data_IF_154521501778
#
_entry.id   IF_154521501778
#
_cell.length_a   1.000
_cell.length_b   1.000
_cell.length_c   1.000
_cell.angle_alpha   90.00
_cell.angle_beta   90.00
_cell.angle_gamma   90.00
#
_symmetry.space_group_name_H-M   'P 1'
#
loop_
_entity.id
_entity.type
_entity.pdbx_description
1 polymer ?
#
# COMPACT_ATOMS: atom_id res chain seq x y z
N UNK A 1 -0.50 13.22 -34.87
CA UNK A 1 -1.90 12.94 -34.20
C UNK A 1 -2.49 13.73 -33.16
N UNK A 2 -3.65 14.17 -33.27
CA UNK A 2 -4.39 14.51 -32.32
C UNK A 2 -4.76 13.97 -31.20
N UNK A 3 -4.77 14.38 -30.12
CA UNK A 3 -4.95 13.81 -28.77
C UNK A 3 -6.61 13.60 -28.89
N UNK A 4 -7.32 12.31 -28.84
CA UNK A 4 -8.99 12.23 -28.26
C UNK A 4 -9.53 12.53 -26.94
N UNK A 5 -10.65 12.80 -26.82
CA UNK A 5 -11.07 12.11 -25.39
C UNK A 5 -10.98 13.43 -24.21
N UNK A 6 -10.02 15.12 -24.66
CA UNK A 6 -9.93 15.92 -23.78
C UNK A 6 -11.22 16.29 -23.05
N UNK A 7 -10.93 16.32 -22.12
CA UNK A 7 -12.06 17.19 -21.17
C UNK A 7 -12.20 18.59 -21.68
N UNK A 8 -13.30 19.06 -21.46
CA UNK A 8 -13.88 20.28 -22.06
C UNK A 8 -12.31 21.27 -22.17
N UNK A 9 -12.16 21.72 -22.82
CA UNK A 9 -11.00 22.76 -22.69
C UNK A 9 -11.03 23.64 -24.20
N UNK A 10 -10.57 24.87 -24.09
CA UNK A 10 -10.45 25.58 -25.37
C UNK A 10 -8.95 25.38 -26.11
N UNK A 11 -9.04 24.88 -26.89
CA UNK A 11 -7.59 25.08 -27.69
C UNK A 11 -7.41 26.11 -28.81
N UNK A 12 -5.93 26.75 -28.54
CA UNK A 12 -5.57 27.82 -29.19
C UNK A 12 -3.84 27.69 -29.54
N UNK A 13 -3.85 27.80 -31.29
CA UNK A 13 -2.43 27.80 -31.82
C UNK A 13 -2.44 29.24 -31.89
N UNK A 14 -0.84 29.44 -31.55
CA UNK A 14 -0.37 30.89 -31.91
C UNK A 14 0.49 30.85 -32.90
N UNK A 15 0.42 31.52 -33.61
CA UNK A 15 2.23 31.55 -34.76
C UNK A 15 2.31 33.33 -34.43
N UNK A 16 3.32 33.60 -33.98
CA UNK A 16 4.25 34.76 -33.48
C UNK A 16 5.48 35.32 -34.74
N UNK A 17 5.01 36.25 -35.09
CA UNK A 17 6.60 36.57 -36.08
C UNK A 17 7.65 37.02 -34.97
N UNK A 18 8.94 35.92 -35.03
CA UNK A 18 10.03 36.89 -34.24
C UNK A 18 10.83 37.71 -34.97
N UNK A 19 11.07 37.53 -36.19
CA UNK A 19 11.84 38.55 -36.90
C UNK A 19 10.97 38.91 -38.42
N UNK A 20 11.86 39.54 -39.36
CA UNK A 20 11.65 39.84 -40.71
C UNK A 20 11.46 38.05 -41.17
N UNK A 21 12.69 37.53 -41.12
CA UNK A 21 12.89 36.06 -41.52
C UNK A 21 12.30 34.93 -40.65
N UNK A 22 11.86 34.99 -39.45
CA UNK A 22 11.62 33.66 -38.70
C UNK A 22 10.33 34.11 -37.97
N UNK A 23 9.45 33.05 -37.40
CA UNK A 23 8.42 33.06 -36.30
C UNK A 23 8.77 31.47 -35.92
N UNK A 24 7.80 31.30 -34.53
CA UNK A 24 7.46 30.02 -33.69
C UNK A 24 6.07 30.20 -33.48
N UNK A 25 5.57 29.07 -33.67
CA UNK A 25 4.23 28.65 -32.88
C UNK A 25 4.19 27.94 -31.76
N UNK A 26 3.61 28.27 -31.27
CA UNK A 26 2.98 27.48 -29.93
C UNK A 26 1.66 27.21 -29.83
N UNK A 27 0.92 26.26 -28.58
CA UNK A 27 -0.39 26.03 -28.64
C UNK A 27 -0.29 25.79 -26.77
N UNK A 28 -1.87 26.30 -26.87
CA UNK A 28 -2.12 25.94 -25.41
C UNK A 28 -3.47 25.60 -25.16
N UNK A 29 -3.65 24.60 -24.53
CA UNK A 29 -4.91 23.76 -23.82
C UNK A 29 -5.56 24.42 -22.67
N UNK A 30 -6.25 25.48 -22.63
CA UNK A 30 -7.27 25.54 -21.32
C UNK A 30 -8.54 25.18 -20.90
N UNK A 31 -8.45 24.30 -19.95
CA UNK A 31 -9.44 23.82 -19.33
C UNK A 31 -10.31 24.39 -18.89
N UNK A 32 -11.69 23.99 -19.16
CA UNK A 32 -12.69 24.94 -18.28
C UNK A 32 -13.02 25.01 -16.99
N UNK A 33 -12.28 23.93 -16.52
CA UNK A 33 -12.08 23.41 -15.02
C UNK A 33 -10.43 23.63 -14.70
N UNK A 34 -9.82 25.47 -14.47
CA UNK A 34 -8.34 25.59 -14.22
C UNK A 34 -8.18 25.53 -12.73
N UNK A 35 -6.87 24.49 -12.46
CA UNK A 35 -6.75 24.15 -11.08
C UNK A 35 -6.01 25.32 -10.79
N UNK A 36 -5.30 26.65 -11.49
CA UNK A 36 -4.84 27.72 -11.80
C UNK A 36 -3.00 27.34 -11.65
N UNK A 37 -2.72 26.20 -12.38
CA UNK A 37 -1.22 25.69 -12.67
C UNK A 37 -1.12 26.32 -14.22
N UNK A 38 0.09 26.00 -14.26
CA UNK A 38 0.92 26.48 -15.76
C UNK A 38 1.65 25.56 -15.69
N UNK A 39 0.98 24.08 -17.05
CA UNK A 39 2.45 23.40 -17.69
C UNK A 39 2.79 23.57 -19.39
N UNK A 40 4.29 23.80 -19.09
CA UNK A 40 4.85 23.98 -20.25
C UNK A 40 5.26 22.80 -20.71
N UNK A 41 5.10 22.25 -21.96
CA UNK A 41 5.90 21.35 -22.72
C UNK A 41 6.69 21.35 -23.92
N UNK A 42 8.14 20.95 -24.06
CA UNK A 42 9.04 20.87 -24.67
C UNK A 42 8.79 20.31 -26.21
N UNK A 43 9.59 20.91 -26.96
CA UNK A 43 9.52 19.38 -28.09
C UNK A 43 10.90 18.39 -28.13
N UNK A 44 11.23 17.65 -28.87
CA UNK A 44 12.37 16.37 -28.61
C UNK A 44 13.56 16.56 -30.12
N UNK A 45 14.30 16.12 -29.47
CA UNK A 45 15.79 16.53 -30.83
C UNK A 45 16.05 17.97 -31.08
N UNK A 46 15.82 17.91 -32.94
CA UNK A 46 15.99 19.16 -33.13
C UNK A 46 14.56 19.44 -34.03
N UNK A 47 13.27 19.16 -33.57
CA UNK A 47 12.37 18.97 -33.86
C UNK A 47 11.36 20.63 -33.58
N UNK A 48 10.47 20.95 -34.75
CA UNK A 48 9.96 22.23 -34.78
C UNK A 48 8.37 22.00 -34.88
N UNK A 49 8.31 21.46 -33.88
CA UNK A 49 6.83 21.13 -34.13
C UNK A 49 6.30 21.05 -32.80
N UNK A 50 4.72 21.15 -32.61
CA UNK A 50 4.04 20.90 -31.29
C UNK A 50 3.83 19.83 -30.74
N UNK A 51 3.98 19.46 -29.61
CA UNK A 51 3.82 17.67 -28.61
C UNK A 51 2.13 18.13 -28.39
N UNK A 52 1.37 18.05 -29.06
CA UNK A 52 0.04 17.84 -28.81
C UNK A 52 -0.76 16.62 -27.72
N UNK A 53 0.50 15.20 -28.32
CA UNK A 53 -0.14 14.58 -27.25
C UNK A 53 0.24 14.92 -25.96
N UNK A 54 1.03 15.04 -26.19
CA UNK A 54 1.97 15.52 -24.11
C UNK A 54 0.89 16.49 -23.83
N UNK A 55 0.69 17.46 -24.71
CA UNK A 55 -0.18 18.81 -23.72
C UNK A 55 -1.91 17.99 -23.59
N UNK A 56 -1.95 17.34 -24.21
CA UNK A 56 -3.52 16.48 -23.82
C UNK A 56 -3.05 15.50 -22.94
N UNK A 57 -2.27 15.24 -22.62
CA UNK A 57 -1.90 14.51 -21.04
C UNK A 57 -1.87 15.35 -19.98
N UNK A 58 -1.49 16.44 -19.94
CA UNK A 58 -1.22 17.92 -18.88
C UNK A 58 -2.56 18.22 -18.77
N UNK A 59 -3.48 18.19 -19.90
CA UNK A 59 -4.66 18.65 -19.12
C UNK A 59 -6.11 17.67 -18.47
N UNK A 60 -5.72 16.63 -18.50
CA UNK A 60 -5.97 15.24 -18.21
C UNK A 60 -5.32 15.25 -16.15
N UNK A 61 -4.75 15.59 -16.41
CA UNK A 61 -4.04 15.92 -14.70
C UNK A 61 -5.10 16.94 -13.70
N UNK A 62 -5.83 15.65 -13.25
CA UNK A 62 -7.27 16.29 -12.24
C UNK A 62 -8.36 14.81 -11.75
N UNK A 63 -9.07 14.70 -11.46
CA UNK A 63 -10.05 14.08 -10.82
C UNK A 63 -9.86 12.61 -12.30
N UNK A 64 -9.89 13.20 -13.26
CA UNK A 64 -10.08 12.00 -14.24
C UNK A 64 -9.19 10.72 -13.74
N UNK A 65 -7.78 11.30 -13.68
CA UNK A 65 -6.63 10.51 -13.28
C UNK A 65 -6.67 9.68 -11.84
N UNK A 66 -7.67 10.38 -10.94
CA UNK A 66 -7.58 9.56 -9.80
C UNK A 66 -8.28 8.50 -9.95
N UNK A 67 -9.76 8.94 -10.58
CA UNK A 67 -10.70 8.11 -11.43
C UNK A 67 -9.38 6.30 -12.01
N UNK A 68 -9.20 7.09 -12.85
CA UNK A 68 -7.85 6.44 -14.01
C UNK A 68 -7.25 5.28 -12.95
N UNK A 69 -6.71 6.13 -12.06
CA UNK A 69 -5.85 5.11 -10.48
C UNK A 69 -6.59 4.48 -9.63
N UNK A 70 -7.54 4.84 -9.89
CA UNK A 70 -8.62 4.01 -9.09
C UNK A 70 -9.06 2.79 -9.15
N UNK A 71 -9.69 2.98 -10.40
CA UNK A 71 -10.39 1.38 -11.17
C UNK A 71 -10.67 1.72 -12.39
N UNK A 72 -10.23 2.71 -13.56
CA UNK A 72 -11.00 2.43 -14.51
C UNK A 72 -9.98 2.03 -15.66
N UNK A 73 -8.29 2.55 -15.27
CA UNK A 73 -7.67 2.08 -15.96
C UNK A 73 -7.30 0.19 -15.83
N UNK A 74 -7.64 -0.08 -14.74
CA UNK A 74 -7.40 -1.73 -14.28
C UNK A 74 -8.61 -2.33 -15.26
N UNK A 75 -10.16 -1.66 -15.09
CA UNK A 75 -10.81 -2.30 -16.07
C UNK A 75 -11.14 -2.17 -17.37
N UNK A 76 -11.00 -0.94 -17.68
CA UNK A 76 -10.72 -1.09 -18.83
C UNK A 76 -9.57 -1.36 -19.84
N UNK A 77 -8.43 -2.01 -18.87
CA UNK A 77 -7.67 -2.49 -19.49
C UNK A 77 -7.66 -4.65 -19.63
N UNK A 78 -8.48 -4.76 -18.63
CA UNK A 78 -9.31 -6.12 -18.39
C UNK A 78 -10.40 -6.05 -19.49
N UNK A 79 -11.11 -5.60 -19.95
CA UNK A 79 -12.20 -5.44 -21.06
C UNK A 79 -11.42 -6.02 -22.33
N UNK A 80 -10.88 -4.67 -22.45
CA UNK A 80 -10.42 -4.33 -23.84
C UNK A 80 -9.28 -5.57 -24.02
N UNK A 81 -8.67 -6.48 -23.31
CA UNK A 81 -7.75 -7.47 -23.51
C UNK A 81 -8.53 -8.39 -23.26
N UNK A 82 -10.05 -8.48 -22.90
CA UNK A 82 -10.75 -10.01 -23.58
C UNK A 82 -11.10 -9.72 -24.63
N UNK A 83 -11.99 -7.99 -25.15
CA UNK A 83 -12.25 -8.48 -26.74
C UNK A 83 -11.27 -9.11 -27.78
N UNK A 84 -9.74 -8.60 -27.19
CA UNK A 84 -8.68 -8.32 -28.09
C UNK A 84 -8.20 -10.71 -28.67
N UNK A 85 -8.61 -10.58 -27.31
CA UNK A 85 -8.12 -12.03 -27.24
C UNK A 85 -9.29 -12.75 -28.07
N UNK A 86 -10.60 -12.49 -27.81
CA UNK A 86 -11.44 -12.93 -28.56
C UNK A 86 -11.30 -12.90 -30.12
N UNK A 87 -11.27 -11.82 -30.53
CA UNK A 87 -10.88 -11.18 -32.22
C UNK A 87 -10.16 -11.51 -32.41
N UNK A 88 -8.73 -11.91 -32.03
CA UNK A 88 -7.27 -12.69 -32.31
C UNK A 88 -7.62 -14.11 -32.03
N UNK A 89 -7.43 -14.96 -30.97
CA UNK A 89 -7.48 -16.59 -31.30
C UNK A 89 -9.08 -17.22 -31.64
N UNK A 90 -10.03 -15.90 -32.03
CA UNK A 90 -11.61 -17.11 -32.54
C UNK A 90 -12.35 -18.09 -31.37
N UNK A 91 -11.85 -17.65 -30.26
CA UNK A 91 -12.47 -18.44 -28.95
C UNK A 91 -12.61 -17.48 -27.58
N UNK A 92 -13.37 -18.25 -26.67
CA UNK A 92 -13.88 -17.10 -25.41
C UNK A 92 -12.82 -18.07 -24.72
N UNK A 93 -11.98 -17.36 -23.46
CA UNK A 93 -11.50 -17.83 -22.65
C UNK A 93 -11.51 -18.68 -21.52
N UNK A 94 -11.03 -19.51 -20.85
CA UNK A 94 -11.25 -20.36 -20.54
C UNK A 94 -11.60 -20.02 -19.33
N UNK A 95 -10.41 -19.54 -18.23
CA UNK A 95 -10.52 -18.68 -17.04
C UNK A 95 -9.51 -17.58 -17.40
N UNK A 96 -9.19 -16.68 -16.30
CA UNK A 96 -9.11 -15.47 -16.12
C UNK A 96 -8.71 -15.25 -14.92
N UNK A 97 -7.14 -15.30 -14.71
CA UNK A 97 -6.53 -14.82 -13.26
C UNK A 97 -5.79 -13.19 -13.25
N UNK A 98 -5.90 -12.96 -11.74
CA UNK A 98 -5.23 -11.64 -11.44
C UNK A 98 -3.85 -12.17 -10.22
N UNK A 99 -2.87 -11.24 -11.05
CA UNK A 99 -1.93 -11.50 -9.91
C UNK A 99 -1.44 -10.19 -8.98
N UNK A 100 -1.51 -9.07 -8.05
CA UNK A 100 -1.06 -8.08 -7.53
C UNK A 100 -0.89 -7.65 -6.24
N UNK A 101 0.37 -7.14 -5.90
CA UNK A 101 0.69 -7.05 -4.32
C UNK A 101 0.71 -5.74 -4.23
N UNK A 102 0.30 -4.86 -2.88
CA UNK A 102 0.26 -3.19 -2.53
C UNK A 102 -0.99 -2.85 -3.17
N UNK A 103 -0.38 -1.41 -3.77
CA UNK A 103 -1.37 -0.85 -4.79
C UNK A 103 -2.06 -2.23 -6.00
N UNK A 104 -0.87 -3.32 -6.33
CA UNK A 104 -1.70 -4.23 -6.90
C UNK A 104 -2.97 -4.78 -6.22
N UNK A 105 -2.44 -5.20 -4.89
CA UNK A 105 -3.77 -5.88 -4.28
C UNK A 105 -4.64 -4.93 -3.90
N UNK A 106 -4.97 -3.66 -3.93
CA UNK A 106 -6.13 -3.13 -3.71
C UNK A 106 -6.92 -3.06 -5.00
N UNK A 107 -5.88 -2.77 -5.88
CA UNK A 107 -6.76 -2.95 -7.99
C UNK A 107 -7.17 -4.11 -7.87
N UNK A 108 -6.66 -5.58 -8.00
CA UNK A 108 -7.49 -6.78 -7.54
C UNK A 108 -8.40 -6.42 -7.06
N UNK A 109 -8.85 -6.42 -5.71
CA UNK A 109 -10.32 -6.28 -5.14
C UNK A 109 -11.15 -4.89 -5.60
N UNK A 110 -10.48 -4.07 -5.98
CA UNK A 110 -11.55 -2.68 -6.73
C UNK A 110 -12.05 -3.55 -7.79
N UNK A 111 -11.34 -4.40 -8.61
CA UNK A 111 -11.73 -4.58 -9.79
C UNK A 111 -12.82 -5.74 -9.47
N UNK A 112 -12.51 -6.74 -8.79
CA UNK A 112 -13.87 -7.53 -8.27
C UNK A 112 -14.78 -7.00 -7.46
N UNK A 113 -15.05 -5.60 -7.23
CA UNK A 113 -15.94 -4.71 -6.35
C UNK A 113 -16.64 -4.21 -7.69
N UNK A 114 -16.07 -4.05 -8.93
CA UNK A 114 -16.63 -3.10 -10.11
C UNK A 114 -17.29 -4.00 -10.96
N UNK A 115 -16.60 -5.22 -11.56
CA UNK A 115 -16.61 -6.20 -12.05
C UNK A 115 -15.92 -7.70 -11.67
N UNK A 116 -17.52 -8.21 -11.61
CA UNK A 116 -17.17 -9.56 -10.32
C UNK A 116 -16.71 -10.54 -12.09
N UNK A 117 -17.33 -10.56 -13.12
CA UNK A 117 -16.69 -11.53 -14.27
C UNK A 117 -15.26 -11.15 -14.68
N UNK A 118 -14.21 -9.86 -14.20
CA UNK A 118 -12.82 -9.92 -14.47
C UNK A 118 -12.32 -10.81 -14.22
N UNK A 119 -12.27 -11.54 -13.21
CA UNK A 119 -11.14 -12.62 -12.96
C UNK A 119 -12.11 -14.10 -12.07
N UNK A 120 -11.48 -15.11 -12.69
CA UNK A 120 -12.31 -16.66 -11.83
C UNK A 120 -11.61 -16.90 -10.50
N UNK A 121 -9.83 -16.58 -10.94
CA UNK A 121 -8.63 -16.45 -9.93
C UNK A 121 -8.25 -15.30 -9.02
N UNK A 122 -7.85 -15.05 -8.02
CA UNK A 122 -7.17 -13.64 -7.42
C UNK A 122 -6.11 -14.46 -7.09
N UNK A 123 -4.52 -13.80 -7.00
CA UNK A 123 -3.87 -14.04 -5.95
C UNK A 123 -3.32 -12.49 -5.23
N UNK A 124 -3.61 -11.96 -4.05
CA UNK A 124 -3.87 -10.68 -3.74
C UNK A 124 -2.98 -10.34 -2.36
N UNK A 125 -1.60 -9.58 -2.72
CA UNK A 125 -0.41 -9.43 -1.77
C UNK A 125 -0.67 -8.40 -1.03
N UNK A 126 -0.46 -8.52 0.16
CA UNK A 126 -0.62 -6.58 0.95
C UNK A 126 -1.11 -5.76 0.66
N UNK A 127 -2.92 -5.75 0.37
CA UNK A 127 -3.32 -5.15 -0.42
C UNK A 127 -3.61 -3.42 -0.16
N UNK A 128 -3.35 -2.81 -0.09
CA UNK A 128 -3.52 -0.92 0.00
C UNK A 128 -5.15 -0.53 -0.18
N UNK A 129 -5.85 -1.15 0.08
CA UNK A 129 -7.02 -1.65 -0.19
C UNK A 129 -8.13 -0.34 0.76
N UNK A 130 -7.35 0.24 1.60
CA UNK A 130 -7.69 1.43 2.61
C UNK A 130 -7.05 2.96 2.60
N UNK A 131 -7.36 3.16 1.23
CA UNK A 131 -6.17 4.02 1.17
C UNK A 131 -6.70 5.37 1.53
N UNK A 132 -7.90 6.20 1.78
CA UNK A 132 -8.32 7.03 2.68
C UNK A 132 -7.47 7.48 3.84
N UNK A 133 -7.76 5.77 4.34
CA UNK A 133 -7.00 6.10 6.13
C UNK A 133 -5.50 6.20 6.02
N UNK A 134 -4.92 5.45 4.77
CA UNK A 134 -3.50 5.32 4.93
C UNK A 134 -2.96 6.72 4.68
N UNK A 135 -3.30 7.23 3.81
CA UNK A 135 -2.62 8.86 3.71
C UNK A 135 -2.90 9.52 4.76
N UNK A 136 -4.86 9.60 5.56
CA UNK A 136 -4.24 10.23 6.72
C UNK A 136 -3.29 9.99 7.75
N UNK A 137 -2.94 8.61 8.35
CA UNK A 137 -2.33 7.95 8.94
C UNK A 137 -0.59 8.91 8.77
N UNK A 138 0.16 8.79 7.63
CA UNK A 138 0.92 8.58 6.87
C UNK A 138 0.94 9.99 7.28
N UNK A 139 0.22 10.67 7.42
CA UNK A 139 0.11 12.32 7.63
C UNK A 139 0.40 12.36 8.92
N UNK A 140 -0.59 11.90 9.71
CA UNK A 140 -0.53 12.13 11.08
C UNK A 140 1.14 11.35 11.69
N UNK A 141 1.65 10.26 11.59
CA UNK A 141 2.31 10.10 11.87
C UNK A 141 3.93 10.28 11.91
N UNK A 142 3.90 11.21 10.40
CA UNK A 142 4.64 12.27 9.91
C UNK A 142 4.65 13.37 10.79
N UNK A 143 3.63 14.02 11.44
CA UNK A 143 3.48 15.37 11.99
C UNK A 143 3.93 14.70 13.54
N UNK A 144 3.11 13.77 13.94
CA UNK A 144 4.16 13.46 15.64
C UNK A 144 5.76 13.29 15.79
N UNK A 145 6.27 13.13 14.30
CA UNK A 145 7.63 12.42 13.83
C UNK A 145 8.39 13.44 13.36
N UNK A 146 8.22 14.78 12.74
CA UNK A 146 8.85 15.58 11.84
C UNK A 146 8.95 16.93 13.19
N UNK A 147 9.93 17.99 12.69
CA UNK A 147 11.20 17.67 12.33
C UNK A 147 12.13 16.78 13.06
N UNK A 148 12.96 16.43 11.52
CA UNK A 148 13.72 15.16 12.53
C UNK A 148 14.86 15.89 13.81
N UNK A 149 15.07 17.17 13.60
CA UNK A 149 15.84 17.98 15.13
C UNK A 149 15.13 17.64 16.15
N UNK A 150 14.20 17.98 16.38
CA UNK A 150 13.14 18.05 17.36
C UNK A 150 13.55 16.67 18.32
N UNK A 151 13.74 16.95 19.58
CA UNK A 151 14.47 15.85 20.76
C UNK A 151 12.97 15.05 21.07
N UNK A 152 11.78 15.03 20.33
CA UNK A 152 10.95 13.54 20.18
C UNK A 152 11.56 13.01 19.17
N UNK A 153 11.64 13.24 17.98
CA UNK A 153 12.33 12.23 16.98
C UNK A 153 13.41 11.58 17.03
N UNK A 154 12.79 10.10 16.92
CA UNK A 154 14.05 8.90 16.60
C UNK A 154 14.81 9.10 15.61
N UNK A 155 16.29 9.11 16.03
CA UNK A 155 17.40 8.52 15.10
C UNK A 155 16.59 6.86 14.15
N UNK A 156 16.50 7.45 12.28
CA UNK A 156 15.76 6.47 11.68
C UNK A 156 16.38 5.50 11.57
N UNK A 157 17.69 5.11 11.93
CA UNK A 157 18.70 4.10 12.10
C UNK A 157 18.55 3.08 13.41
N UNK A 158 17.82 4.03 14.52
CA UNK A 158 17.36 3.19 15.65
C UNK A 158 16.01 2.72 15.63
N UNK A 159 15.11 3.01 14.26
CA UNK A 159 14.34 1.66 14.31
C UNK A 159 14.79 0.35 13.57
N UNK A 160 15.87 0.37 12.61
CA UNK A 160 16.45 -0.76 12.51
C UNK A 160 17.48 -1.73 13.31
N UNK A 161 18.09 -1.09 14.23
CA UNK A 161 18.97 -1.37 14.69
C UNK A 161 18.90 -1.88 16.72
N UNK A 162 18.09 -0.70 16.55
CA UNK A 162 17.74 -0.71 18.27
C UNK A 162 16.35 -1.44 18.70
N UNK A 163 15.42 -0.77 17.63
CA UNK A 163 13.71 -1.14 17.86
C UNK A 163 13.71 -2.14 16.94
N UNK A 164 13.74 -2.74 16.18
CA UNK A 164 13.61 -4.02 15.56
C UNK A 164 14.68 -4.98 16.54
N UNK A 165 15.72 -4.92 16.63
CA UNK A 165 16.85 -6.34 17.55
C UNK A 165 15.59 -6.02 18.99
N UNK A 166 15.00 -4.55 19.61
CA UNK A 166 14.47 -5.34 21.29
C UNK A 166 13.57 -5.85 20.49
N UNK A 167 12.32 -5.68 19.78
CA UNK A 167 11.04 -6.01 19.56
C UNK A 167 11.71 -7.80 18.94
N UNK A 168 12.52 -7.97 18.24
CA UNK A 168 12.92 -9.53 17.87
C UNK A 168 13.62 -10.33 19.45
N UNK A 169 14.42 -9.54 20.50
CA UNK A 169 14.58 -10.13 21.52
C UNK A 169 14.02 -10.73 22.43
N UNK A 170 12.87 -9.72 22.62
CA UNK A 170 11.68 -9.97 23.54
C UNK A 170 10.38 -10.99 22.63
N UNK A 171 10.20 -10.81 21.63
CA UNK A 171 9.50 -11.54 21.16
C UNK A 171 9.31 -12.80 20.12
N UNK A 172 10.78 -13.13 19.82
CA UNK A 172 10.92 -14.25 18.93
C UNK A 172 10.18 -15.87 19.42
N UNK A 173 10.64 -15.62 20.84
CA UNK A 173 10.50 -17.40 21.39
C UNK A 173 8.75 -17.25 21.77
N UNK A 174 8.15 -15.98 21.54
CA UNK A 174 6.71 -16.09 22.12
C UNK A 174 5.96 -17.35 21.04
N UNK A 175 6.41 -17.63 19.90
CA UNK A 175 5.53 -18.80 19.22
C UNK A 175 6.57 -20.19 19.86
N UNK A 176 7.35 -20.28 20.59
CA UNK A 176 8.22 -21.44 21.08
C UNK A 176 9.04 -21.76 20.21
N UNK A 177 9.64 -21.41 19.99
CA UNK A 177 10.91 -21.33 18.66
C UNK A 177 11.52 -20.24 18.77
N UNK A 178 13.17 -20.01 18.99
CA UNK A 178 14.05 -19.00 18.86
C UNK A 178 14.89 -19.37 17.82
N UNK A 179 14.14 -18.07 16.88
CA UNK A 179 15.22 -18.63 15.72
C UNK A 179 15.27 -17.19 14.73
N UNK A 180 15.00 -15.71 15.49
CA UNK A 180 14.92 -14.99 14.89
C UNK A 180 13.96 -14.01 14.10
N UNK A 181 12.90 -14.99 14.71
CA UNK A 181 11.80 -14.82 13.54
C UNK A 181 10.06 -14.31 14.73
N UNK A 182 9.38 -13.22 14.33
CA UNK A 182 8.47 -13.14 15.47
C UNK A 182 7.05 -13.46 14.75
N UNK A 183 6.69 -14.66 14.63
CA UNK A 183 5.70 -15.55 14.00
C UNK A 183 4.38 -15.09 14.34
N UNK A 184 4.30 -14.78 16.06
CA UNK A 184 3.00 -14.32 16.71
C UNK A 184 3.02 -13.11 17.21
N UNK A 185 3.39 -12.15 16.33
CA UNK A 185 3.35 -10.51 17.06
C UNK A 185 2.55 -10.15 17.97
N UNK A 186 0.93 -10.44 17.69
CA UNK A 186 -0.52 -10.26 18.62
C UNK A 186 -0.08 -10.86 19.85
N UNK A 187 0.58 -11.65 20.10
CA UNK A 187 1.09 -12.32 21.43
C UNK A 187 2.32 -11.57 22.28
N UNK A 188 2.82 -10.82 21.57
CA UNK A 188 3.83 -10.25 22.20
C UNK A 188 3.91 -8.75 22.58
N UNK A 189 4.30 -8.56 24.10
CA UNK A 189 3.99 -7.54 24.47
C UNK A 189 5.53 -6.90 25.24
N UNK A 190 6.62 -6.42 24.01
CA UNK A 190 7.48 -5.53 24.50
C UNK A 190 7.70 -4.59 25.17
N UNK A 191 8.45 -5.07 26.35
CA UNK A 191 9.03 -3.26 26.75
C UNK A 191 9.90 -2.62 26.52
N UNK A 192 9.38 -1.40 25.72
CA UNK A 192 10.19 -0.56 25.61
C UNK A 192 10.92 0.16 26.41
N UNK A 193 10.70 0.11 27.96
CA UNK A 193 11.23 0.94 28.74
C UNK A 193 12.54 0.21 29.29
N UNK A 194 13.10 -0.68 28.73
CA UNK A 194 14.76 -0.97 28.72
C UNK A 194 15.31 -0.26 28.15
N UNK A 195 14.87 0.71 27.24
CA UNK A 195 15.55 1.40 25.76
C UNK A 195 15.72 2.71 27.17
N UNK A 196 15.05 3.16 27.77
CA UNK A 196 15.15 4.14 28.78
C UNK A 196 17.05 4.80 28.91
N UNK A 197 16.53 5.70 28.24
CA UNK A 197 18.29 6.39 28.50
C UNK A 197 18.22 6.72 29.97
N UNK A 198 17.03 6.56 31.27
CA UNK A 198 17.37 7.18 32.33
C UNK A 198 17.77 5.86 33.39
N UNK A 199 17.86 4.67 32.39
CA UNK A 199 18.04 3.97 33.28
C UNK A 199 19.38 3.88 33.71
N UNK A 200 19.77 2.98 35.06
CA UNK A 200 20.76 2.88 35.70
C UNK A 200 21.72 1.74 34.51
N UNK A 201 22.50 2.26 34.45
CA UNK A 201 23.43 1.55 33.22
C UNK A 201 23.16 1.23 31.71
N UNK A 202 21.96 2.55 31.23
CA UNK A 202 21.98 2.42 29.94
C UNK A 202 22.82 2.69 28.86
N UNK A 203 22.66 2.01 28.03
CA UNK A 203 23.79 2.51 26.82
C UNK A 203 23.45 3.74 25.89
N UNK A 204 24.08 4.60 26.56
CA UNK A 204 23.75 5.72 25.75
C UNK A 204 23.70 6.20 24.46
N UNK A 205 24.48 5.19 23.66
CA UNK A 205 24.57 5.48 22.42
C UNK A 205 23.26 4.33 21.58
N UNK A 206 22.66 4.35 22.05
CA UNK A 206 21.37 2.62 22.01
C UNK A 206 20.44 2.52 23.00
N UNK A 207 20.04 4.18 23.20
CA UNK A 207 18.98 4.61 24.22
C UNK A 207 17.67 5.44 23.85
N UNK A 208 16.54 5.48 24.40
CA UNK A 208 16.04 6.50 23.66
C UNK A 208 15.47 7.45 25.00
N UNK A 209 15.57 8.51 24.48
CA UNK A 209 14.91 9.82 25.94
C UNK A 209 13.47 9.09 26.11
N UNK A 210 12.96 10.13 27.31
CA UNK A 210 11.40 9.88 27.00
C UNK A 210 10.43 10.35 26.35
N UNK A 211 10.81 11.74 25.67
CA UNK A 211 10.05 11.85 24.63
C UNK A 211 10.11 11.09 23.16
N UNK A 212 11.33 10.61 23.23
CA UNK A 212 11.40 9.54 21.89
C UNK A 212 10.57 8.02 22.24
N UNK A 213 10.60 7.82 23.08
CA UNK A 213 9.39 6.64 23.94
C UNK A 213 7.84 7.01 23.52
N UNK A 214 7.94 8.13 24.21
CA UNK A 214 6.49 8.71 23.70
C UNK A 214 5.86 8.53 22.29
N UNK A 215 6.73 8.88 21.52
CA UNK A 215 7.09 9.10 20.42
C UNK A 215 6.44 7.58 19.66
N UNK A 216 7.21 6.57 20.09
CA UNK A 216 7.60 5.00 19.91
C UNK A 216 6.26 4.73 20.02
N UNK A 217 5.57 4.95 21.04
CA UNK A 217 4.41 4.13 21.43
C UNK A 217 2.71 5.02 20.58
N UNK A 218 3.23 6.36 20.12
CA UNK A 218 2.23 6.51 19.14
C UNK A 218 2.08 6.24 18.16
N UNK A 219 3.18 5.22 17.86
CA UNK A 219 3.63 4.42 16.40
C UNK A 219 2.45 3.14 16.30
N UNK A 220 3.03 2.11 17.75
CA UNK A 220 2.40 1.24 17.77
C UNK A 220 0.66 1.35 18.39
N UNK A 221 0.83 2.78 18.67
CA UNK A 221 -1.06 3.19 18.97
C UNK A 221 -1.85 3.12 17.88
N UNK A 222 -3.12 2.36 18.06
CA UNK A 222 -4.06 2.65 17.11
C UNK A 222 -4.96 3.98 17.01
N UNK A 223 -4.65 4.42 16.08
CA UNK A 223 -5.47 6.07 15.56
C UNK A 223 -6.93 5.81 15.30
N UNK A 224 -7.43 6.47 16.50
CA UNK A 224 -9.13 6.86 16.36
C UNK A 224 -9.54 7.82 15.97
N UNK A 225 -10.73 8.33 15.41
CA UNK A 225 -10.98 9.42 15.55
C UNK A 225 -12.66 9.31 15.75
N UNK A 226 -12.90 10.17 17.21
CA UNK A 226 -14.10 9.65 17.95
C UNK A 226 -13.72 8.14 18.19
N UNK A 227 -14.89 7.22 17.68
CA UNK A 227 -14.82 5.94 18.00
C UNK A 227 -14.35 5.10 17.15
N UNK A 228 -14.03 5.72 15.59
CA UNK A 228 -13.78 5.15 14.52
C UNK A 228 -12.46 4.57 14.83
N UNK A 229 -11.79 3.25 14.24
CA UNK A 229 -11.00 3.58 14.47
C UNK A 229 -10.06 3.53 12.62
N UNK A 230 -9.30 4.88 12.91
CA UNK A 230 -9.31 5.91 11.68
C UNK A 230 -7.92 4.99 10.93
N UNK A 231 -6.89 4.17 12.04
CA UNK A 231 -6.01 3.23 11.31
C UNK A 231 -5.31 2.39 12.55
N UNK A 232 -5.13 0.84 12.34
CA UNK A 232 -4.32 0.10 13.28
C UNK A 232 -2.86 0.95 13.41
N UNK A 233 -2.37 0.80 15.01
CA UNK A 233 -0.84 0.97 14.86
C UNK A 233 -0.08 0.20 14.07
N UNK A 234 1.52 0.52 13.80
CA UNK A 234 1.77 -0.13 12.76
C UNK A 234 2.20 -1.77 13.78
N UNK A 235 2.55 -2.49 13.66
CA UNK A 235 2.54 -4.21 14.03
C UNK A 235 4.10 -4.40 14.35
N UNK A 236 4.34 -5.40 15.38
CA UNK A 236 5.70 -6.11 15.86
C UNK A 236 6.13 -6.63 14.76
N UNK A 237 7.56 -6.57 14.86
CA UNK A 237 8.40 -7.22 13.56
C UNK A 237 8.63 -6.36 12.38
N UNK A 238 7.84 -5.69 11.80
CA UNK A 238 8.00 -4.12 11.21
C UNK A 238 9.19 -3.36 10.79
N UNK A 239 9.96 -2.89 11.77
CA UNK A 239 10.66 -1.99 12.46
C UNK A 239 11.62 -1.93 11.47
N UNK A 240 12.57 -2.83 11.11
CA UNK A 240 13.77 -3.53 10.22
C UNK A 240 13.61 -2.62 9.12
N UNK A 241 12.32 -2.11 8.55
CA UNK A 241 11.94 -1.98 6.86
C UNK A 241 11.56 -0.31 7.11
N UNK A 242 10.75 0.08 8.52
CA UNK A 242 10.33 1.66 8.88
C UNK A 242 11.35 2.31 8.34
N UNK A 243 12.72 2.64 8.80
CA UNK A 243 13.35 3.83 8.49
C UNK A 243 14.01 3.53 6.66
N UNK A 244 13.17 2.98 5.85
CA UNK A 244 13.13 3.14 4.71
C UNK A 244 11.98 3.64 3.49
N UNK A 245 10.68 3.12 4.58
CA UNK A 245 9.09 3.66 3.62
C UNK A 245 8.52 4.50 4.83
N UNK A 246 8.95 5.37 5.96
CA UNK A 246 7.82 5.91 6.74
C UNK A 246 9.00 6.48 7.54
N UNK A 247 9.77 6.44 8.26
CA UNK A 247 11.16 7.19 8.99
C UNK A 247 12.10 7.81 8.20
N UNK A 248 12.03 7.62 7.29
CA UNK A 248 13.17 7.95 6.07
C UNK A 248 14.12 9.28 6.42
N UNK A 249 13.76 10.28 7.21
CA UNK A 249 14.31 11.65 7.35
C UNK A 249 13.77 12.85 6.42
N UNK A 250 12.59 12.21 6.08
CA UNK A 250 11.94 13.34 5.29
C UNK A 250 10.12 13.04 5.57
N UNK A 251 9.05 13.94 5.39
CA UNK A 251 7.48 13.26 5.90
C UNK A 251 7.10 12.53 5.05
N UNK A 252 6.20 11.84 4.98
CA UNK A 252 6.13 10.51 3.91
C UNK A 252 4.96 11.04 3.18
N UNK A 253 5.70 10.77 2.02
CA UNK A 253 4.68 11.34 0.67
C UNK A 253 4.13 10.53 -0.24
N UNK A 254 3.57 9.64 0.46
CA UNK A 254 2.10 8.88 0.69
C UNK A 254 0.82 9.57 1.30
N UNK A 255 1.48 10.00 2.10
CA UNK A 255 0.47 11.04 3.11
C UNK A 255 -0.13 12.39 2.26
N UNK A 256 1.48 12.92 3.22
CA UNK A 256 1.34 14.39 2.53
C UNK A 256 1.31 15.17 1.63
N UNK A 257 2.03 14.05 0.15
CA UNK A 257 1.95 14.81 -1.34
C UNK A 257 0.67 14.56 -1.62
N UNK A 258 -0.02 13.40 -1.01
CA UNK A 258 -1.78 13.11 -1.69
C UNK A 258 -2.31 13.94 -1.07
N UNK A 259 -2.51 14.66 -0.20
CA UNK A 259 -3.03 15.65 0.87
C UNK A 259 -3.02 16.92 -0.26
N UNK A 260 -1.71 17.15 -0.15
CA UNK A 260 -1.27 18.72 -1.29
C UNK A 260 -1.84 18.18 -2.78
N UNK A 261 -1.63 17.22 -3.61
CA UNK A 261 -1.86 17.01 -4.84
C UNK A 261 -3.70 17.13 -4.70
N UNK A 262 -4.22 16.22 -3.98
CA UNK A 262 -5.42 15.58 -4.40
C UNK A 262 -6.79 15.80 -3.60
N UNK A 263 -6.50 16.49 -2.51
CA UNK A 263 -7.31 17.03 -1.82
C UNK A 263 -7.70 18.04 -1.08
N UNK A 264 -6.50 18.90 -1.00
CA UNK A 264 -6.14 20.49 -0.85
C UNK A 264 -5.85 20.89 -2.41
N UNK A 265 -4.98 20.56 -3.48
CA UNK A 265 -4.69 21.22 -4.54
C UNK A 265 -3.65 22.10 -4.19
N UNK A 266 -3.40 22.35 -2.96
CA UNK A 266 -1.75 23.39 -2.28
C UNK A 266 -0.88 22.23 -2.47
N UNK A 267 -0.05 22.90 -2.82
CA UNK A 267 1.60 22.32 -2.70
C UNK A 267 2.31 22.57 -1.25
N UNK A 268 1.69 23.80 -1.23
CA UNK A 268 2.57 24.44 0.35
C UNK A 268 1.72 24.27 1.77
N UNK A 269 0.45 23.17 1.25
CA UNK A 269 -0.31 22.24 2.64
C UNK A 269 0.38 22.54 3.51
N UNK A 270 0.48 22.81 4.87
CA UNK A 270 1.46 22.39 5.82
C UNK A 270 1.45 21.18 6.42
N UNK A 271 2.30 20.61 6.67
CA UNK A 271 1.66 19.12 7.50
C UNK A 271 1.55 19.50 9.21
N UNK A 272 1.65 20.73 9.77
CA UNK A 272 1.30 21.15 10.93
C UNK A 272 -0.51 20.98 10.91
N UNK A 273 -0.89 21.88 9.81
CA UNK A 273 -2.11 21.91 9.54
C UNK A 273 -3.10 20.56 9.44
N UNK A 274 -2.68 19.68 9.32
CA UNK A 274 -3.13 18.17 9.92
C UNK A 274 -3.34 17.60 10.97
N UNK A 275 -4.81 17.72 11.29
CA UNK A 275 -5.96 17.29 12.61
C UNK A 275 -7.00 16.11 11.98
N UNK A 276 -7.61 15.57 12.96
CA UNK A 276 -8.75 14.63 13.07
C UNK A 276 -10.15 14.92 11.58
N UNK A 277 -10.07 16.40 11.51
CA UNK A 277 -11.04 17.03 10.88
C UNK A 277 -10.77 16.86 9.27
N UNK A 278 -9.45 16.60 8.68
CA UNK A 278 -8.61 16.58 7.52
C UNK A 278 -8.95 15.33 7.56
N UNK A 279 -8.99 14.23 8.47
CA UNK A 279 -9.38 12.56 8.13
C UNK A 279 -10.61 12.83 7.81
N UNK A 280 -11.63 13.34 8.50
CA UNK A 280 -13.29 13.31 7.98
C UNK A 280 -13.14 14.10 6.59
N UNK A 281 -12.26 15.01 6.55
CA UNK A 281 -12.64 15.25 4.95
C UNK A 281 -11.93 14.31 3.81
N UNK A 282 -11.02 13.94 3.87
CA UNK A 282 -10.43 12.98 2.92
C UNK A 282 -11.18 11.72 3.04
N UNK A 283 -12.11 10.90 3.97
CA UNK A 283 -13.11 10.12 3.86
C UNK A 283 -14.28 10.59 3.23
N UNK A 284 -14.90 11.66 3.65
CA UNK A 284 -16.11 12.03 2.83
C UNK A 284 -15.95 12.69 1.72
N UNK A 285 -14.55 12.39 0.60
CA UNK A 285 -14.40 12.69 -0.63
C UNK A 285 -15.07 11.69 -1.38
N UNK A 286 -15.95 11.91 -2.44
CA UNK A 286 -16.63 10.92 -3.61
C UNK A 286 -15.39 10.32 -4.47
N UNK A 287 -14.17 10.92 -4.45
CA UNK A 287 -13.02 10.20 -4.97
C UNK A 287 -12.75 8.51 -4.36
N UNK A 288 -12.58 8.88 -3.11
CA UNK A 288 -12.72 7.85 -2.21
C UNK A 288 -13.38 6.53 -2.64
N UNK A 289 -14.35 6.76 -2.90
CA UNK A 289 -15.35 5.76 -2.98
C UNK A 289 -14.83 5.07 -4.42
N UNK A 290 -14.40 5.40 -5.26
CA UNK A 290 -13.37 5.01 -6.47
C UNK A 290 -12.01 4.33 -6.04
N UNK A 291 -11.74 4.62 -5.03
CA UNK A 291 -10.21 4.48 -4.73
C UNK A 291 -10.22 3.48 -3.92
N UNK A 292 -10.93 3.40 -2.68
CA UNK A 292 -10.55 2.68 -1.36
C UNK A 292 -11.58 1.34 -2.25
N UNK A 293 -10.68 0.01 -2.50
CA UNK A 293 -11.28 -1.30 -2.01
C UNK A 293 -12.10 -2.05 -0.82
N UNK A 294 -13.47 -0.76 -0.48
CA UNK A 294 -13.85 -1.10 0.99
C UNK A 294 -14.97 -1.49 0.86
N UNK A 295 -15.39 -1.76 -0.29
CA UNK A 295 -17.11 -3.03 -0.18
C UNK A 295 -17.13 -4.02 -0.26
N UNK A 296 -16.99 -4.56 1.09
CA UNK A 296 -17.23 -5.81 1.94
C UNK A 296 -18.00 -7.17 0.91
N UNK A 297 -19.30 -6.65 1.05
CA UNK A 297 -19.84 -7.67 0.20
C UNK A 297 -19.19 -7.87 -1.49
N UNK A 298 -19.00 -9.14 -1.03
CA UNK A 298 -18.39 -9.63 -2.52
C UNK A 298 -18.94 -10.99 -2.67
N UNK A 299 -20.21 -11.29 -2.46
CA UNK A 299 -21.47 -11.91 -2.45
C UNK A 299 -21.20 -12.22 -4.45
N UNK A 300 -20.96 -11.51 -5.02
CA UNK A 300 -21.44 -11.48 -6.79
C UNK A 300 -20.49 -12.05 -6.96
N UNK A 301 -18.86 -11.66 -6.53
CA UNK A 301 -17.84 -12.19 -6.87
C UNK A 301 -17.77 -13.92 -6.06
N UNK A 302 -18.36 -14.41 -5.53
CA UNK A 302 -18.61 -15.79 -4.87
C UNK A 302 -19.64 -16.38 -5.49
N UNK A 303 -20.47 -15.97 -6.00
CA UNK A 303 -21.81 -16.90 -6.43
C UNK A 303 -21.45 -16.94 -7.85
N UNK A 304 -20.11 -16.43 -8.57
CA UNK A 304 -20.11 -16.81 -9.95
C UNK A 304 -18.73 -17.48 -10.03
N UNK A 305 -18.58 -18.35 -9.21
CA UNK A 305 -17.44 -19.01 -8.58
C UNK A 305 -16.38 -18.45 -8.17
N UNK A 306 -15.80 -17.58 -7.93
CA UNK A 306 -14.61 -16.83 -8.08
C UNK A 306 -13.73 -17.35 -6.65
N UNK A 307 -12.16 -17.30 -6.92
CA UNK A 307 -11.31 -17.61 -5.89
C UNK A 307 -10.21 -16.70 -5.66
N UNK A 308 -9.68 -16.40 -4.39
CA UNK A 308 -8.97 -15.34 -3.98
C UNK A 308 -7.99 -16.34 -2.71
N UNK A 309 -6.61 -15.68 -3.29
CA UNK A 309 -5.87 -16.49 -2.00
C UNK A 309 -5.08 -15.16 -2.07
N UNK A 310 -5.35 -14.51 -0.86
CA UNK A 310 -5.02 -13.18 -0.10
C UNK A 310 -3.62 -13.56 0.67
N UNK A 311 -2.38 -12.73 0.10
CA UNK A 311 -1.32 -13.43 1.33
C UNK A 311 -0.76 -11.41 1.71
N UNK A 312 0.12 -11.24 3.09
CA UNK A 312 0.27 -10.56 3.91
C UNK A 312 1.52 -10.47 4.80
N UNK A 313 2.54 -9.96 4.42
CA UNK A 313 4.06 -10.07 5.64
C UNK A 313 3.84 -9.76 6.67
N UNK A 314 3.77 -10.69 7.26
CA UNK A 314 3.97 -10.27 9.16
C UNK A 314 5.22 -8.66 9.39
N UNK A 315 5.96 -8.73 8.88
CA UNK A 315 6.85 -7.63 8.69
C UNK A 315 7.18 -6.55 7.73
N UNK A 316 5.19 -6.18 7.01
CA UNK A 316 5.67 -5.26 6.20
C UNK A 316 6.20 -3.87 7.18
N UNK A 317 6.69 -2.83 6.30
CA UNK A 317 7.15 -1.72 6.67
C UNK A 317 6.06 -0.71 6.13
N UNK A 318 5.66 -0.93 5.50
CA UNK A 318 4.41 -0.07 4.62
C UNK A 318 3.20 0.22 4.90
N UNK A 319 2.09 -1.36 4.57
CA UNK A 319 0.89 -1.38 4.43
C UNK A 319 0.62 -2.33 6.14
N UNK A 320 -0.26 -2.05 6.84
CA UNK A 320 -0.13 -2.69 7.78
C UNK A 320 -0.72 -4.11 7.90
N UNK A 321 -0.19 -5.40 8.20
CA UNK A 321 -0.65 -6.40 8.25
C UNK A 321 -2.24 -7.11 9.04
N UNK A 322 -2.46 -6.32 9.93
CA UNK A 322 -3.74 -5.99 10.67
C UNK A 322 -5.22 -5.85 9.84
N UNK A 323 -4.80 -4.50 8.85
CA UNK A 323 -5.91 -3.83 7.67
C UNK A 323 -6.02 -5.41 7.04
N UNK A 324 -5.14 -6.22 6.51
CA UNK A 324 -5.70 -7.77 5.88
C UNK A 324 -6.56 -8.70 6.59
N UNK A 325 -6.27 -8.62 7.70
CA UNK A 325 -7.51 -9.45 8.97
C UNK A 325 -8.47 -8.66 8.86
N UNK A 326 -8.70 -7.48 9.08
CA UNK A 326 -10.07 -6.67 9.32
C UNK A 326 -10.45 -6.98 7.94
N UNK A 327 -9.95 -6.89 6.58
CA UNK A 327 -10.61 -6.52 5.70
C UNK A 327 -11.25 -8.19 5.71
N UNK A 328 -10.52 -9.37 5.73
CA UNK A 328 -10.95 -10.45 5.10
C UNK A 328 -11.90 -10.71 6.56
N UNK A 329 -11.78 -10.50 7.78
CA UNK A 329 -13.35 -10.74 9.05
C UNK A 329 -14.60 -9.44 8.34
N UNK A 330 -14.19 -8.81 7.76
CA UNK A 330 -15.14 -7.46 7.48
C UNK A 330 -15.96 -8.30 5.85
N UNK A 331 -15.81 -8.98 5.65
CA UNK A 331 -15.62 -9.06 4.20
C UNK A 331 -16.70 -10.99 4.65
N UNK A 332 -16.12 -11.54 5.47
CA UNK A 332 -17.06 -12.92 6.12
C UNK A 332 -18.22 -12.20 6.61
N UNK A 333 -18.31 -11.45 7.76
CA UNK A 333 -19.43 -10.86 8.10
C UNK A 333 -20.18 -10.33 6.85
N UNK A 334 -20.28 -9.35 6.19
CA UNK A 334 -20.89 -8.67 5.22
C UNK A 334 -21.35 -9.63 4.14
N UNK A 335 -20.60 -10.56 3.90
CA UNK A 335 -20.92 -12.02 2.15
C UNK A 335 -22.35 -13.21 3.01
N UNK A 336 -21.92 -12.87 4.49
CA UNK A 336 -22.81 -14.04 5.17
C UNK A 336 -22.56 -15.36 5.73
N UNK A 337 -22.96 -15.91 7.00
CA UNK A 337 -21.95 -16.78 7.52
C UNK A 337 -22.84 -18.34 6.83
N UNK A 338 -23.55 -18.02 5.76
CA UNK A 338 -24.10 -19.54 5.67
C UNK A 338 -23.47 -20.38 4.56
N UNK A 339 -22.31 -19.53 4.22
CA UNK A 339 -21.20 -20.54 3.30
C UNK A 339 -19.40 -20.09 4.17
N UNK A 340 -18.83 -20.95 4.16
CA UNK A 340 -17.64 -21.09 4.70
C UNK A 340 -16.33 -20.16 4.16
N UNK A 341 -16.62 -18.59 4.45
CA UNK A 341 -15.64 -18.23 3.83
C UNK A 341 -14.13 -18.59 2.83
N UNK A 342 -13.62 -19.66 3.73
CA UNK A 342 -12.71 -20.89 3.00
C UNK A 342 -12.57 -21.61 1.70
N UNK A 343 -14.07 -21.31 1.41
CA UNK A 343 -14.34 -22.21 0.49
C UNK A 343 -14.03 -21.46 -0.87
N UNK A 344 -13.43 -19.70 -0.64
CA UNK A 344 -13.88 -19.00 -1.62
C UNK A 344 -12.35 -17.76 -1.64
N UNK A 345 -12.52 -17.63 -0.55
CA UNK A 345 -11.60 -16.43 -0.04
C UNK A 345 -10.62 -16.89 0.75
N UNK A 346 -9.36 -17.07 1.13
CA UNK A 346 -8.44 -17.29 1.67
C UNK A 346 -7.20 -16.36 2.27
N UNK A 347 -7.05 -16.33 3.53
CA UNK A 347 -5.49 -15.27 3.85
C UNK A 347 -4.46 -16.01 4.54
N UNK A 348 -3.54 -16.05 4.38
CA UNK A 348 -2.09 -16.08 4.40
C UNK A 348 -1.26 -15.21 5.01
N UNK A 349 -0.80 -15.55 6.03
CA UNK A 349 0.50 -14.63 6.66
C UNK A 349 2.09 -14.74 6.16
N UNK A 350 2.68 -14.47 5.45
CA UNK A 350 3.53 -14.68 5.00
C UNK A 350 3.43 -14.91 3.21
N UNK A 351 4.42 -15.10 2.50
CA UNK A 351 3.98 -14.80 0.90
C UNK A 351 5.04 -16.16 0.66
N UNK A 352 4.45 -17.05 -0.86
CA UNK A 352 3.77 -17.05 -2.28
C UNK A 352 3.17 -18.29 -2.60
N UNK A 353 1.53 -18.57 -3.44
CA UNK A 353 0.91 -19.68 -3.17
C UNK A 353 0.85 -20.83 -4.13
N UNK A 354 0.65 -21.65 -3.51
CA UNK A 354 -0.04 -23.37 -3.97
C UNK A 354 -0.61 -24.20 -2.88
N UNK A 355 -0.92 -25.67 -3.17
CA UNK A 355 -1.23 -26.40 -2.35
C UNK A 355 -1.12 -26.45 -0.88
N UNK A 356 0.09 -26.43 -0.31
CA UNK A 356 0.72 -26.06 0.69
C UNK A 356 1.84 -24.54 0.25
N UNK A 357 1.14 -23.30 0.84
CA UNK A 357 2.42 -22.22 0.94
C UNK A 357 3.45 -21.58 1.38
N UNK A 358 5.05 -22.69 0.90
CA UNK A 358 6.16 -22.42 1.81
C UNK A 358 6.40 -21.27 1.60
N UNK A 359 6.57 -20.28 2.73
CA UNK A 359 7.60 -18.94 2.72
C UNK A 359 8.90 -19.89 2.96
N UNK A 360 9.62 -19.22 1.59
CA UNK A 360 11.09 -19.42 1.60
C UNK A 360 11.82 -17.99 1.38
N UNK A 361 12.68 -17.85 2.48
CA UNK A 361 13.41 -17.05 2.40
C UNK A 361 15.02 -17.25 1.37
N UNK A 362 15.46 -16.82 0.76
CA UNK A 362 16.69 -17.15 0.09
C UNK A 362 17.60 -16.22 1.54
N UNK A 363 19.14 -16.94 1.20
CA UNK A 363 20.44 -16.06 1.28
C UNK A 363 20.94 -14.64 0.82
N UNK A 364 20.15 -14.62 -0.15
CA UNK A 364 19.57 -12.85 -0.85
C UNK A 364 18.14 -12.50 -0.86
N UNK A 365 17.47 -12.02 -0.91
CA UNK A 365 15.95 -12.11 -0.86
C UNK A 365 15.78 -11.72 -1.92
N UNK A 366 16.38 -11.27 -3.29
CA UNK A 366 15.87 -10.93 -4.72
C UNK A 366 16.69 -11.59 -5.02
N UNK A 367 17.41 -13.17 -4.86
CA UNK A 367 18.19 -13.60 -5.94
C UNK A 367 18.11 -15.23 -5.56
N UNK A 368 17.04 -15.51 -5.97
CA UNK A 368 16.47 -17.00 -5.82
C UNK A 368 18.06 -18.43 -5.99
N UNK A 369 18.38 -18.35 -6.66
CA UNK A 369 19.58 -19.27 -7.31
C UNK A 369 20.76 -18.86 -5.71
N UNK A 370 20.62 -17.89 -4.94
CA UNK A 370 21.39 -18.04 -4.12
C UNK A 370 21.60 -18.74 -3.04
N UNK A 371 20.40 -20.12 -2.93
CA UNK A 371 20.15 -21.05 -2.18
C UNK A 371 18.92 -20.37 -1.14
N UNK A 372 18.41 -21.99 -0.52
CA UNK A 372 17.12 -21.43 0.11
C UNK A 372 17.67 -21.12 1.48
N UNK A 373 17.54 -20.28 2.19
CA UNK A 373 17.91 -20.40 3.75
C UNK A 373 16.64 -20.66 4.96
N UNK A 374 15.73 -20.43 5.30
CA UNK A 374 14.75 -21.34 5.90
C UNK A 374 13.17 -21.48 4.89
N UNK A 375 12.58 -22.13 5.21
CA UNK A 375 11.21 -22.66 5.48
C UNK A 375 10.49 -22.94 6.14
N UNK A 376 9.06 -22.29 5.92
CA UNK A 376 7.61 -22.58 6.63
C UNK A 376 6.53 -22.54 5.59
N UNK A 377 5.74 -23.43 6.50
CA UNK A 377 4.44 -23.59 6.12
C UNK A 377 3.58 -22.23 5.97
N UNK A 378 3.23 -21.70 5.32
CA UNK A 378 2.03 -20.32 6.22
C UNK A 378 0.53 -21.46 6.04
N UNK A 379 0.17 -20.47 7.25
CA UNK A 379 -1.04 -21.37 7.41
C UNK A 379 -1.98 -20.66 6.80
N UNK A 380 -3.67 -21.02 7.16
CA UNK A 380 -4.84 -20.10 6.84
C UNK A 380 -5.29 -19.60 7.97
N UNK A 381 -5.11 -18.33 7.88
CA UNK A 381 -5.61 -17.46 8.87
C UNK A 381 -6.74 -18.22 9.46
N UNK A 382 -7.12 -18.37 10.81
CA UNK A 382 -6.44 -17.92 11.66
C UNK A 382 -5.12 -18.75 12.25
N UNK A 383 -5.33 -20.27 11.88
CA UNK A 383 -4.13 -20.89 11.79
C UNK A 383 -2.46 -20.53 11.89
N UNK A 384 -1.69 -20.70 12.60
CA UNK A 384 -0.48 -20.43 12.64
C UNK A 384 0.57 -21.63 12.61
N UNK A 385 1.82 -21.31 11.79
CA UNK A 385 2.60 -22.13 12.16
C UNK A 385 3.79 -23.05 13.12
N UNK A 386 3.40 -24.32 13.96
CA UNK A 386 3.93 -24.68 15.20
C UNK A 386 4.72 -25.71 14.65
N UNK A 387 5.95 -25.29 15.25
CA UNK A 387 6.84 -26.41 15.20
C UNK A 387 6.76 -27.06 15.92
N UNK A 388 7.27 -28.77 15.31
CA UNK A 388 6.96 -30.14 15.83
C UNK A 388 7.38 -30.76 16.71
N UNK A 389 8.69 -29.50 17.25
CA UNK A 389 9.74 -30.14 18.22
C UNK A 389 10.51 -31.28 18.12
N UNK A 390 10.78 -31.58 16.47
CA UNK A 390 12.19 -32.81 16.22
C UNK A 390 13.04 -32.62 15.04
N UNK A 391 12.24 -32.05 13.75
CA UNK A 391 12.74 -31.53 13.01
C UNK A 391 13.82 -30.60 12.88
N UNK A 392 14.76 -30.15 11.48
CA UNK A 392 15.45 -28.86 11.31
C UNK A 392 14.44 -27.41 11.60
N UNK A 393 14.67 -26.54 12.06
CA UNK A 393 14.37 -24.94 12.18
C UNK A 393 13.98 -24.41 10.50
N UNK A 394 14.26 -24.73 9.73
CA UNK A 394 14.92 -24.56 8.48
C UNK A 394 13.97 -25.04 7.42
N UNK A 395 13.48 -26.26 8.11
CA UNK A 395 12.54 -27.11 6.96
C UNK A 395 11.41 -26.76 6.85
N UNK A 396 10.63 -26.83 6.01
CA UNK A 396 9.35 -26.77 6.40
C UNK A 396 8.41 -27.94 6.38
N UNK A 397 8.72 -29.41 6.42
CA UNK A 397 8.26 -30.00 7.41
C UNK A 397 7.92 -30.58 8.69
N UNK A 398 8.87 -29.44 9.43
CA UNK A 398 8.89 -29.49 10.97
C UNK A 398 8.19 -28.81 11.56
N UNK A 399 6.98 -27.85 10.40
CA UNK A 399 6.13 -27.28 10.90
C UNK A 399 4.90 -27.89 10.22
N UNK A 400 3.59 -27.43 11.25
CA UNK A 400 2.55 -27.67 10.84
C UNK A 400 1.39 -26.29 11.15
N UNK A 401 0.00 -26.69 10.63
CA UNK A 401 -0.86 -25.60 10.84
C UNK A 401 -1.68 -26.12 11.92
N UNK A 402 -1.64 -25.29 13.29
CA UNK A 402 -2.37 -25.27 14.26
C UNK A 402 -3.45 -24.33 14.65
#
# INVERSE_FOLDING_TARGET
>A
MLPTDLPELCAVEVNVTSSELSSYTFALFLPSNWNSRFLTLGGGGTGGYINYLDMGVGVHYGPEKQIDWGWRAMHGSVQLAKELIRGYYGKDLRYSYYSGCSTGGRQGFKEAQVDADSFDGMLVGAPAWWISHQVSWNTKISKDYYPVDDPKSIPKEFFSTIIARTVTEQCDEVDGVKDGIVSSPENCHPDFGVLNCNNAGANLSACLTPSQLETLGKVYTDYYVGSELAHPGLELSAEAGWDQFLFSGVPISYGLDYLRNAVFEDLDWPLDAYNDSVYERVKSLDIMNDIDANKFDMSAYRDQGGKILMYHGLSDPLIITRGSSYFYEQVELATGLSHLITDWFRLFFGGKAVDQIIATIWHNSTVPSSGVWKQRPLCPYPKKAVYDGVGGLNEAQSWKCE
#
